data_IF_375113121970
#
_entry.id   IF_375113121970
#
_cell.length_a   1.000
_cell.length_b   1.000
_cell.length_c   1.000
_cell.angle_alpha   90.00
_cell.angle_beta   90.00
_cell.angle_gamma   90.00
#
_symmetry.space_group_name_H-M   'P 1'
#
loop_
_entity.id
_entity.type
_entity.pdbx_description
1 polymer ?
#
# COMPACT_ATOMS: atom_id res chain seq x y z
N UNK A 1 -74.18 0.77 25.13
CA UNK A 1 -74.00 1.60 26.60
C UNK A 1 -73.02 0.52 27.44
N UNK A 2 -71.62 1.00 26.93
CA UNK A 2 -70.82 2.13 28.09
C UNK A 2 -69.54 2.01 27.75
N UNK A 3 -69.36 2.93 27.32
CA UNK A 3 -68.42 4.20 28.51
C UNK A 3 -67.01 3.72 28.86
N UNK A 4 -65.77 4.45 28.49
CA UNK A 4 -64.41 5.09 28.20
C UNK A 4 -64.35 4.51 29.51
N UNK A 5 -63.16 4.16 29.85
CA UNK A 5 -62.44 4.82 30.55
C UNK A 5 -60.82 4.44 30.20
N UNK A 6 -59.78 5.85 29.93
CA UNK A 6 -58.44 6.15 29.78
C UNK A 6 -57.68 5.91 30.60
N UNK A 7 -56.66 5.53 30.35
CA UNK A 7 -55.40 5.77 31.38
C UNK A 7 -53.72 6.20 30.60
N UNK A 8 -54.04 7.18 30.48
CA UNK A 8 -52.84 7.67 29.58
C UNK A 8 -51.25 7.50 30.60
N UNK A 9 -50.33 6.93 30.56
CA UNK A 9 -49.39 7.20 30.95
C UNK A 9 -48.25 7.66 30.20
N UNK A 10 -47.93 9.15 29.84
CA UNK A 10 -46.77 9.84 29.20
C UNK A 10 -45.31 9.18 30.16
N UNK A 11 -44.91 8.31 29.14
CA UNK A 11 -43.45 8.25 29.66
C UNK A 11 -42.36 9.36 28.38
N UNK A 12 -42.04 10.05 29.22
CA UNK A 12 -40.87 11.20 28.21
C UNK A 12 -38.91 10.60 28.73
N UNK A 13 -38.69 9.96 27.32
CA UNK A 13 -37.04 9.55 27.90
C UNK A 13 -36.71 9.13 26.36
N UNK A 14 -35.72 10.30 26.74
CA UNK A 14 -34.30 10.24 25.67
C UNK A 14 -34.43 9.36 24.42
N UNK A 15 -34.41 10.23 23.12
CA UNK A 15 -33.75 10.20 21.40
C UNK A 15 -32.22 9.74 22.42
N UNK A 16 -31.70 8.80 22.27
CA UNK A 16 -30.49 7.95 21.87
C UNK A 16 -30.14 8.55 20.59
N UNK A 17 -29.90 9.70 20.16
CA UNK A 17 -28.91 9.46 19.08
C UNK A 17 -27.63 8.79 19.65
N UNK A 18 -28.07 7.31 19.18
CA UNK A 18 -26.66 6.64 18.77
C UNK A 18 -25.66 6.67 17.63
N UNK A 19 -25.36 8.50 17.30
CA UNK A 19 -24.22 8.47 16.65
C UNK A 19 -23.23 7.23 17.59
N UNK A 20 -22.94 6.25 16.62
CA UNK A 20 -22.05 5.66 16.33
C UNK A 20 -21.32 5.95 15.37
N UNK A 21 -20.66 7.16 15.51
CA UNK A 21 -19.15 7.81 14.68
C UNK A 21 -18.01 6.19 15.13
N UNK A 22 -17.48 5.76 13.81
CA UNK A 22 -16.26 4.78 14.04
C UNK A 22 -16.68 3.63 13.38
N UNK A 23 -16.80 3.26 12.39
CA UNK A 23 -16.63 2.35 11.50
C UNK A 23 -17.07 2.61 9.97
N UNK A 24 -16.48 3.24 9.20
CA UNK A 24 -16.63 2.93 8.07
C UNK A 24 -15.43 1.55 7.90
N UNK A 25 -15.82 0.75 7.59
CA UNK A 25 -15.17 -0.97 7.34
C UNK A 25 -14.55 -0.07 6.01
N UNK A 26 -13.83 0.29 5.94
CA UNK A 26 -12.35 0.94 5.12
C UNK A 26 -11.92 -0.71 4.16
N UNK A 27 -12.50 -1.17 3.35
CA UNK A 27 -11.78 -2.53 2.72
C UNK A 27 -10.73 -2.30 2.36
N UNK A 28 -9.55 -1.55 2.74
CA UNK A 28 -8.06 -1.02 2.27
C UNK A 28 -7.44 -2.42 2.78
N UNK A 29 -6.74 -3.08 1.86
CA UNK A 29 -6.00 -4.42 2.04
C UNK A 29 -4.82 -3.89 2.81
N UNK A 30 -4.30 -2.37 2.68
CA UNK A 30 -3.02 -2.43 3.50
C UNK A 30 -3.48 -2.08 5.11
N UNK A 31 -4.17 -1.64 5.32
CA UNK A 31 -4.60 -1.49 6.45
C UNK A 31 -4.85 -2.54 7.44
N UNK A 32 -5.42 -3.32 6.98
CA UNK A 32 -6.36 -4.98 7.04
C UNK A 32 -5.30 -5.75 7.14
N UNK A 33 -4.13 -5.84 6.56
CA UNK A 33 -2.75 -6.60 7.05
C UNK A 33 -1.72 -5.65 7.89
N UNK A 34 -1.66 -4.58 8.31
CA UNK A 34 -0.97 -4.20 9.32
C UNK A 34 -2.36 -4.55 10.69
N UNK A 35 -2.87 -4.21 10.60
CA UNK A 35 -4.06 -4.26 11.69
C UNK A 35 -3.83 -6.25 12.06
N UNK A 36 -3.87 -7.12 10.87
CA UNK A 36 -3.33 -8.39 11.65
C UNK A 36 -2.44 -8.36 11.70
N UNK A 37 -0.91 -7.98 11.35
CA UNK A 37 0.26 -7.92 11.69
C UNK A 37 0.56 -7.59 13.24
N UNK A 38 -0.09 -6.26 13.58
CA UNK A 38 -0.20 -6.31 15.11
C UNK A 38 -0.72 -6.92 16.05
N UNK A 39 -2.00 -7.48 15.92
CA UNK A 39 -2.05 -8.68 16.92
C UNK A 39 -1.68 -9.96 17.04
N UNK A 40 0.23 -9.72 15.85
CA UNK A 40 0.59 -10.83 16.09
C UNK A 40 2.31 -10.61 16.03
N UNK A 41 2.48 -9.21 16.66
CA UNK A 41 3.48 -8.92 17.23
C UNK A 41 3.74 -9.69 18.42
N UNK A 42 4.93 -10.35 18.86
CA UNK A 42 5.36 -11.52 19.90
C UNK A 42 6.53 -10.77 20.21
N UNK A 43 7.22 -9.59 20.08
CA UNK A 43 8.33 -8.93 20.39
C UNK A 43 8.76 -9.21 21.89
N UNK A 44 7.70 -9.24 22.66
CA UNK A 44 7.88 -9.67 24.68
C UNK A 44 7.94 -11.82 24.58
N UNK A 45 7.60 -12.14 23.28
CA UNK A 45 7.55 -13.54 23.97
C UNK A 45 8.16 -14.32 22.14
N UNK A 46 9.13 -14.76 21.73
CA UNK A 46 9.59 -15.35 20.64
C UNK A 46 9.74 -16.37 20.97
N UNK A 47 9.69 -17.35 22.26
CA UNK A 47 9.67 -18.75 22.39
C UNK A 47 8.62 -19.37 22.27
N UNK A 48 7.33 -19.03 22.22
CA UNK A 48 6.23 -19.19 21.58
C UNK A 48 5.82 -19.38 20.29
N UNK A 49 6.23 -18.64 19.51
CA UNK A 49 6.31 -18.67 18.40
C UNK A 49 7.58 -19.53 17.04
N UNK A 50 8.25 -20.21 17.77
CA UNK A 50 8.91 -20.86 17.41
C UNK A 50 10.44 -20.27 16.77
N UNK A 51 10.48 -19.08 17.22
CA UNK A 51 11.60 -17.96 16.84
C UNK A 51 10.89 -17.57 15.66
N UNK A 52 9.61 -17.03 15.40
CA UNK A 52 9.83 -16.21 14.43
C UNK A 52 9.15 -15.09 15.32
N UNK A 53 9.87 -14.04 15.40
CA UNK A 53 9.70 -12.92 15.86
C UNK A 53 9.97 -12.02 15.18
N UNK A 54 8.69 -11.40 14.39
CA UNK A 54 8.49 -10.14 13.59
C UNK A 54 8.08 -9.02 14.53
N UNK A 55 9.22 -7.91 14.54
CA UNK A 55 8.36 -6.58 15.49
C UNK A 55 7.38 -5.86 14.45
N UNK A 56 6.40 -4.59 15.48
CA UNK A 56 5.33 -4.58 14.31
C UNK A 56 5.86 -3.55 12.81
N UNK A 57 7.45 -2.43 13.51
CA UNK A 57 7.71 -2.08 12.73
C UNK A 57 8.26 -2.21 11.24
N UNK A 58 8.63 -3.59 11.17
CA UNK A 58 9.43 -4.52 9.96
C UNK A 58 8.26 -5.32 9.32
N UNK A 59 7.04 -5.56 10.34
CA UNK A 59 5.78 -6.18 9.48
C UNK A 59 5.46 -4.63 8.56
N UNK A 60 5.14 -3.72 8.99
CA UNK A 60 4.87 -2.43 8.33
C UNK A 60 5.27 -1.99 7.27
N UNK A 61 7.01 -2.16 6.94
CA UNK A 61 7.67 -1.90 5.93
C UNK A 61 7.04 -2.51 5.53
N UNK A 62 7.08 -4.63 5.49
CA UNK A 62 6.93 -5.16 4.47
C UNK A 62 5.32 -5.31 3.62
N UNK A 63 4.42 -4.54 4.48
CA UNK A 63 2.85 -4.28 4.22
C UNK A 63 2.96 -2.87 3.25
N UNK A 64 3.54 -1.84 3.55
CA UNK A 64 4.34 -0.83 2.68
C UNK A 64 5.08 -0.72 1.74
N UNK A 65 6.01 -1.66 1.44
CA UNK A 65 6.63 -2.55 0.41
C UNK A 65 5.95 -3.38 -0.79
N UNK A 66 5.20 -3.93 0.07
CA UNK A 66 4.26 -4.62 -0.94
C UNK A 66 2.99 -3.90 -1.46
N UNK A 67 2.33 -3.07 -0.82
CA UNK A 67 1.49 -2.37 -1.30
C UNK A 67 2.06 -1.33 -2.57
N UNK A 68 2.96 -0.47 -2.20
CA UNK A 68 3.72 0.20 -2.90
C UNK A 68 4.15 -0.54 -4.63
N UNK A 69 4.86 -2.07 -4.20
CA UNK A 69 4.99 -2.41 -5.49
C UNK A 69 4.24 -3.04 -6.31
N UNK A 70 2.96 -3.49 -5.89
CA UNK A 70 2.02 -4.00 -6.68
C UNK A 70 1.17 -2.71 -7.10
N UNK A 71 0.87 -1.73 -6.72
CA UNK A 71 0.73 -0.24 -7.22
C UNK A 71 1.09 0.00 -8.67
N UNK A 72 2.37 -0.14 -8.55
CA UNK A 72 3.69 0.32 -9.23
C UNK A 72 3.56 -0.50 -10.69
N UNK A 73 3.30 -2.00 -10.57
CA UNK A 73 3.16 -2.63 -11.33
C UNK A 73 1.89 -2.63 -12.44
N UNK A 74 0.75 -2.51 -11.55
CA UNK A 74 -0.38 -2.34 -12.35
C UNK A 74 -0.41 -0.84 -12.91
N UNK A 75 0.22 0.82 -12.38
CA UNK A 75 0.14 1.85 -12.74
C UNK A 75 0.90 1.51 -14.05
N UNK A 76 2.13 0.66 -14.06
CA UNK A 76 2.96 0.48 -15.15
C UNK A 76 2.53 -0.12 -16.60
N UNK A 77 1.36 -1.52 -16.49
CA UNK A 77 0.43 -2.22 -16.79
C UNK A 77 -0.36 -1.10 -17.81
N UNK A 78 -1.34 0.24 -17.09
CA UNK A 78 -1.76 0.84 -17.84
C UNK A 78 -1.16 1.53 -18.46
N UNK A 79 0.04 2.43 -18.18
CA UNK A 79 0.91 3.18 -19.10
C UNK A 79 1.19 2.17 -20.36
N UNK A 80 1.96 1.07 -20.34
CA UNK A 80 1.79 0.58 -21.20
C UNK A 80 1.03 0.39 -22.61
N UNK A 81 -0.54 0.62 -21.79
CA UNK A 81 -1.81 0.67 -22.80
C UNK A 81 -2.36 2.05 -23.07
N UNK A 82 -1.73 3.11 -22.30
CA UNK A 82 -2.02 4.41 -22.40
C UNK A 82 -1.60 5.24 -23.18
N UNK A 83 0.10 4.74 -22.79
CA UNK A 83 1.19 5.97 -22.92
C UNK A 83 1.07 5.94 -24.65
N UNK A 84 1.47 7.32 -24.91
CA UNK A 84 1.85 7.74 -26.21
C UNK A 84 3.07 7.77 -26.21
N UNK A 85 3.99 8.56 -25.36
CA UNK A 85 5.74 8.83 -25.34
C UNK A 85 6.23 7.14 -25.46
N UNK A 86 7.26 7.08 -26.10
CA UNK A 86 7.75 5.83 -26.67
C UNK A 86 9.05 5.60 -25.08
N UNK A 87 9.46 6.82 -24.19
CA UNK A 87 10.18 6.70 -23.25
C UNK A 87 9.45 6.25 -22.11
N UNK A 88 7.88 6.63 -21.58
CA UNK A 88 6.83 6.51 -20.67
C UNK A 88 6.91 5.00 -20.85
N UNK A 89 6.47 4.41 -21.80
CA UNK A 89 6.61 2.87 -22.10
C UNK A 89 7.20 2.06 -22.07
N UNK A 90 8.90 2.52 -22.31
CA UNK A 90 9.72 1.82 -22.29
C UNK A 90 10.01 2.00 -20.49
N UNK A 91 10.23 2.65 -19.68
CA UNK A 91 10.08 2.66 -18.27
C UNK A 91 9.15 1.82 -17.60
N UNK A 92 7.29 2.13 -18.34
CA UNK A 92 6.53 0.69 -17.49
C UNK A 92 7.01 -0.56 -17.75
N UNK A 93 7.94 -1.09 -19.09
CA UNK A 93 7.70 -2.14 -18.97
C UNK A 93 8.59 -2.87 -18.25
N UNK A 94 10.44 -1.78 -17.98
CA UNK A 94 10.98 -2.22 -16.97
C UNK A 94 10.47 -1.76 -15.52
N UNK A 95 9.46 -1.57 -15.40
CA UNK A 95 9.01 -1.41 -14.14
C UNK A 95 7.97 -2.62 -13.83
N UNK A 96 7.50 -2.94 -14.66
CA UNK A 96 6.11 -4.58 -14.87
C UNK A 96 7.71 -5.60 -14.28
N UNK A 97 8.39 -5.37 -15.33
CA UNK A 97 9.67 -7.01 -15.28
C UNK A 97 10.16 -6.90 -13.76
N UNK A 98 10.57 -5.47 -13.20
CA UNK A 98 11.75 -5.64 -12.30
C UNK A 98 10.64 -5.48 -10.85
N UNK A 99 9.92 -4.83 -10.86
CA UNK A 99 8.80 -5.10 -9.53
C UNK A 99 7.84 -6.26 -9.17
N UNK A 100 7.41 -6.86 -10.55
CA UNK A 100 7.39 -8.36 -10.35
C UNK A 100 7.98 -9.06 -9.60
N UNK A 101 9.00 -9.12 -10.09
CA UNK A 101 10.42 -10.21 -9.21
C UNK A 101 10.44 -9.48 -7.69
N UNK A 102 10.63 -8.61 -7.70
CA UNK A 102 10.54 -8.00 -6.18
C UNK A 102 9.40 -8.19 -5.38
N UNK A 103 8.29 -8.01 -5.76
CA UNK A 103 6.96 -8.76 -5.04
C UNK A 103 7.20 -10.19 -4.69
N UNK A 104 7.56 -10.99 -5.53
CA UNK A 104 7.39 -12.43 -5.56
C UNK A 104 8.62 -12.60 -4.82
N UNK A 105 10.28 -11.63 -4.11
CA UNK A 105 10.85 -12.36 -3.45
C UNK A 105 10.15 -11.61 -1.89
N UNK A 106 9.49 -10.67 -1.97
CA UNK A 106 9.03 -10.29 -0.16
C UNK A 106 7.73 -11.01 0.11
N UNK A 107 6.99 -11.49 -0.93
CA UNK A 107 5.90 -12.42 -0.63
C UNK A 107 6.42 -13.59 -0.10
N UNK A 108 7.78 -14.38 -0.11
CA UNK A 108 8.43 -15.15 0.16
C UNK A 108 9.13 -15.12 1.21
N UNK A 109 9.73 -13.88 1.81
CA UNK A 109 9.81 -13.65 2.85
C UNK A 109 8.99 -13.50 3.86
N UNK A 110 7.63 -12.83 3.51
CA UNK A 110 7.08 -12.36 4.48
C UNK A 110 6.03 -13.64 4.67
N UNK A 111 5.60 -14.88 3.84
CA UNK A 111 5.60 -15.95 4.30
C UNK A 111 5.94 -16.75 5.41
N UNK A 112 7.63 -17.06 4.93
CA UNK A 112 8.85 -17.72 5.77
C UNK A 112 8.40 -16.90 7.17
N UNK A 113 8.21 -15.52 7.70
CA UNK A 113 7.94 -14.84 8.67
C UNK A 113 6.41 -14.69 9.31
N UNK A 114 5.55 -15.36 8.63
CA UNK A 114 4.27 -15.11 9.30
C UNK A 114 3.69 -13.52 9.10
N UNK A 115 4.25 -13.06 8.15
CA UNK A 115 3.59 -11.31 7.57
C UNK A 115 2.56 -11.49 6.82
N UNK A 116 1.45 -11.15 7.38
CA UNK A 116 0.82 -10.81 6.60
C UNK A 116 0.79 -9.86 5.83
N UNK A 117 0.91 -9.84 4.03
CA UNK A 117 0.96 -8.48 3.17
C UNK A 117 -0.78 -8.23 2.39
N UNK A 118 -1.26 -7.44 2.31
CA UNK A 118 -1.71 -6.99 1.36
C UNK A 118 -2.06 -7.61 0.18
N UNK A 119 -3.38 -8.31 -0.20
CA UNK A 119 -3.60 -9.46 -1.19
C UNK A 119 -4.18 -8.61 -2.45
N UNK A 120 -4.31 -7.11 -2.26
CA UNK A 120 -5.13 -6.08 -3.43
C UNK A 120 -4.14 -4.58 -3.16
N UNK A 121 -3.91 -3.99 -4.01
CA UNK A 121 -3.39 -2.18 -3.43
C UNK A 121 -4.32 -1.46 -2.82
N UNK A 122 -3.90 -1.15 -2.21
CA UNK A 122 -4.85 -0.18 -1.49
C UNK A 122 -5.60 0.98 -1.94
N UNK A 123 -6.20 1.79 -1.04
CA UNK A 123 -7.71 2.44 -1.28
C UNK A 123 -6.76 3.75 -2.29
N UNK A 124 -5.92 4.41 -1.50
CA UNK A 124 -5.32 5.82 -2.14
C UNK A 124 -4.47 5.21 -3.32
N UNK A 125 -3.62 4.14 -4.18
CA UNK A 125 -3.28 4.01 -4.86
C UNK A 125 -4.22 3.44 -5.69
N UNK A 126 -5.45 2.54 -6.05
CA UNK A 126 -6.53 2.54 -6.44
C UNK A 126 -7.48 3.97 -6.95
N UNK A 127 -7.58 5.05 -6.08
CA UNK A 127 -7.61 6.50 -6.98
C UNK A 127 -6.96 6.73 -7.54
N UNK A 128 -5.52 6.87 -7.30
CA UNK A 128 -4.46 7.31 -7.89
C UNK A 128 -4.89 6.48 -9.65
N UNK A 129 -4.98 5.04 -9.67
CA UNK A 129 -5.20 3.91 -10.68
C UNK A 129 -6.72 4.95 -11.83
N UNK A 130 -7.43 5.14 -10.73
CA UNK A 130 -9.01 5.73 -11.35
C UNK A 130 -8.80 6.97 -12.22
N UNK A 131 -7.65 7.62 -11.33
CA UNK A 131 -7.45 9.45 -11.74
C UNK A 131 -6.93 9.29 -13.50
N UNK A 132 -5.60 8.40 -13.23
CA UNK A 132 -5.07 8.35 -14.71
C UNK A 132 -5.92 7.79 -15.80
N UNK A 133 -6.93 6.22 -15.56
CA UNK A 133 -7.39 5.99 -16.28
C UNK A 133 -8.07 6.66 -16.92
N UNK A 134 -8.86 8.02 -16.60
CA UNK A 134 -9.11 8.79 -17.14
C UNK A 134 -8.77 9.62 -18.37
N UNK A 135 -7.57 10.18 -17.96
CA UNK A 135 -6.48 10.89 -18.46
C UNK A 135 -5.91 9.98 -20.60
N UNK A 136 -5.60 10.60 -20.90
CA UNK A 136 -5.55 9.99 -22.56
C UNK A 136 -3.78 11.26 -23.16
N UNK A 137 -3.12 10.74 -24.32
CA UNK A 137 -2.09 11.21 -24.55
C UNK A 137 -0.91 11.90 -23.64
N UNK A 138 -0.26 13.25 -23.90
CA UNK A 138 0.15 13.83 -23.12
C UNK A 138 -0.09 14.07 -21.54
N UNK A 139 -1.13 14.03 -21.64
CA UNK A 139 -1.63 14.28 -19.98
C UNK A 139 -1.60 12.95 -19.23
N UNK A 140 -2.16 12.04 -19.77
CA UNK A 140 -1.87 10.60 -19.27
C UNK A 140 -0.20 10.48 -19.18
N UNK A 141 0.73 10.57 -20.22
CA UNK A 141 2.19 10.98 -19.66
C UNK A 141 2.72 11.25 -18.85
N UNK A 142 2.14 12.58 -18.91
CA UNK A 142 2.44 13.89 -17.78
C UNK A 142 2.09 13.14 -16.57
N UNK A 143 1.18 12.55 -16.42
CA UNK A 143 0.68 12.61 -14.76
C UNK A 143 1.06 10.92 -14.07
N UNK A 144 1.18 10.09 -15.35
CA UNK A 144 2.02 8.96 -14.69
C UNK A 144 3.61 9.06 -14.23
N UNK A 145 4.13 9.80 -14.98
CA UNK A 145 5.59 10.59 -14.73
C UNK A 145 5.59 10.96 -13.36
N UNK A 146 4.69 12.27 -13.21
CA UNK A 146 4.58 13.00 -11.97
C UNK A 146 4.08 11.88 -10.84
N UNK A 147 3.44 11.02 -11.12
CA UNK A 147 2.89 9.96 -9.75
C UNK A 147 4.53 9.07 -9.65
N UNK A 148 5.09 8.16 -10.98
CA UNK A 148 6.02 7.53 -10.64
C UNK A 148 7.01 8.00 -9.76
N UNK A 149 7.55 9.64 -10.31
CA UNK A 149 8.41 10.15 -8.97
C UNK A 149 8.36 10.26 -7.78
N UNK A 150 7.06 10.48 -7.57
CA UNK A 150 6.87 10.66 -6.38
C UNK A 150 6.58 9.03 -5.93
N UNK A 151 6.13 8.68 -6.18
CA UNK A 151 6.36 6.93 -5.61
C UNK A 151 7.49 6.65 -5.24
N UNK A 152 8.36 6.64 -6.43
CA UNK A 152 9.63 6.28 -6.13
C UNK A 152 10.61 6.97 -5.43
N UNK A 153 10.56 8.40 -4.80
CA UNK A 153 11.17 8.85 -3.79
C UNK A 153 10.69 8.18 -1.98
N UNK A 154 9.34 8.34 -2.34
CA UNK A 154 8.67 7.33 -0.93
C UNK A 154 9.41 5.83 -1.03
N UNK A 155 9.45 5.14 -1.66
CA UNK A 155 9.98 3.90 -2.02
C UNK A 155 11.69 3.95 -1.51
N UNK A 156 12.34 4.81 -2.21
CA UNK A 156 13.83 5.13 -1.97
C UNK A 156 14.02 5.71 -0.01
N UNK A 157 13.07 6.40 0.08
CA UNK A 157 12.67 7.08 1.62
C UNK A 157 12.55 5.51 2.75
N UNK A 158 11.50 4.75 1.83
CA UNK A 158 11.34 3.76 3.05
C UNK A 158 11.93 2.42 3.12
N UNK A 159 13.42 3.04 1.76
CA UNK A 159 14.04 1.50 1.77
C UNK A 159 15.79 1.55 2.54
N UNK A 160 15.51 2.96 2.45
CA UNK A 160 16.49 3.63 3.15
C UNK A 160 16.70 3.46 4.64
N UNK A 161 15.75 3.50 5.26
CA UNK A 161 15.09 3.46 6.12
C UNK A 161 15.40 1.71 6.62
N UNK A 162 14.74 1.07 5.88
CA UNK A 162 14.34 -0.10 5.88
C UNK A 162 15.82 -0.70 6.00
N UNK A 163 16.68 -0.34 5.14
CA UNK A 163 18.31 -1.29 5.45
C UNK A 163 19.05 -0.53 6.35
N UNK A 164 19.05 0.45 7.33
CA UNK A 164 19.25 0.84 8.42
C UNK A 164 18.40 -0.16 10.18
N UNK A 165 17.16 0.63 10.00
CA UNK A 165 16.39 0.69 11.35
C UNK A 165 15.94 -0.80 11.63
N UNK A 166 15.65 -2.13 10.41
CA UNK A 166 14.83 -3.08 10.33
C UNK A 166 15.43 -3.98 11.88
N UNK A 167 14.95 -4.72 12.38
CA UNK A 167 15.11 -5.03 12.71
C UNK A 167 15.50 -7.07 12.72
N UNK A 168 14.45 -7.68 11.98
CA UNK A 168 14.49 -8.78 10.97
C UNK A 168 16.30 -8.48 10.09
N UNK A 169 16.80 -9.19 9.54
CA UNK A 169 18.09 -10.02 9.19
C UNK A 169 17.39 -9.86 7.68
N UNK A 170 16.71 -10.61 7.22
CA UNK A 170 16.48 -10.95 6.10
C UNK A 170 15.59 -9.79 4.74
N UNK A 171 14.83 -9.20 6.05
CA UNK A 171 13.92 -7.87 5.34
C UNK A 171 14.76 -6.79 5.51
N UNK A 172 16.04 -6.65 6.11
CA UNK A 172 17.07 -5.60 5.97
C UNK A 172 17.73 -5.94 4.96
N UNK A 173 17.78 -6.92 4.80
CA UNK A 173 18.70 -7.38 3.51
C UNK A 173 18.03 -7.20 2.24
N UNK A 174 16.98 -7.41 2.12
CA UNK A 174 15.81 -7.13 1.48
C UNK A 174 16.03 -5.68 0.87
N UNK A 175 15.40 -4.96 1.82
CA UNK A 175 15.67 -3.15 1.55
C UNK A 175 16.66 -3.14 1.07
N UNK A 176 18.14 -2.90 1.70
CA UNK A 176 19.47 -3.13 1.47
C UNK A 176 19.82 -3.34 -0.25
N UNK A 177 19.44 -4.47 -0.42
CA UNK A 177 19.32 -5.53 -2.12
C UNK A 177 18.63 -4.93 -3.06
N UNK A 178 17.75 -4.22 -2.36
CA UNK A 178 16.32 -3.60 -3.47
C UNK A 178 16.50 -1.88 -4.43
N UNK A 179 17.21 -0.87 -2.68
CA UNK A 179 17.74 0.37 -2.82
C UNK A 179 18.42 0.67 -4.18
N UNK A 180 19.36 -0.11 -4.56
CA UNK A 180 19.97 0.84 -6.03
C UNK A 180 19.31 0.29 -7.24
N UNK A 181 18.50 -0.30 -7.07
CA UNK A 181 17.03 -0.73 -8.30
C UNK A 181 15.98 0.51 -8.25
N UNK A 182 15.67 0.83 -7.04
CA UNK A 182 15.04 1.91 -6.63
C UNK A 182 15.31 3.26 -7.15
N UNK A 183 16.67 3.84 -6.75
CA UNK A 183 17.66 4.94 -7.18
C UNK A 183 17.62 4.77 -8.62
N UNK A 184 17.96 3.95 -9.63
CA UNK A 184 18.19 3.96 -10.36
C UNK A 184 16.74 4.49 -11.38
N UNK A 185 16.11 3.51 -11.22
CA UNK A 185 14.49 3.75 -11.84
C UNK A 185 14.31 5.08 -11.24
N UNK A 186 14.22 5.88 -10.05
CA UNK A 186 13.92 7.58 -9.82
C UNK A 186 14.52 8.52 -10.49
N UNK A 187 16.09 7.91 -10.85
CA UNK A 187 17.03 8.25 -11.74
C UNK A 187 16.16 8.32 -13.54
N UNK A 188 15.91 7.38 -13.63
CA UNK A 188 14.87 7.20 -14.66
C UNK A 188 14.01 8.55 -15.44
N UNK A 189 13.14 7.62 -14.17
CA UNK A 189 11.87 8.77 -14.46
C UNK A 189 12.26 10.12 -14.06
N UNK A 190 12.86 10.87 -13.28
CA UNK A 190 12.99 12.17 -13.26
C UNK A 190 13.63 12.75 -14.71
N UNK A 191 14.59 11.99 -15.52
CA UNK A 191 14.97 12.01 -16.59
C UNK A 191 14.30 12.07 -17.95
N UNK A 192 12.81 11.24 -17.77
CA UNK A 192 11.75 11.27 -18.49
C UNK A 192 11.42 12.66 -18.26
N UNK A 193 10.89 12.57 -16.89
CA UNK A 193 10.17 13.74 -16.33
C UNK A 193 10.30 15.15 -17.36
N UNK A 194 11.95 15.39 -17.25
CA UNK A 194 12.15 16.97 -17.91
C UNK A 194 11.83 16.86 -19.46
N UNK A 195 11.79 15.78 -20.00
CA UNK A 195 11.21 15.02 -21.11
C UNK A 195 10.00 15.14 -21.89
N UNK A 196 9.15 15.37 -20.94
CA UNK A 196 7.60 15.30 -20.77
C UNK A 196 6.56 16.66 -20.30
N UNK A 197 7.42 17.59 -19.92
CA UNK A 197 7.31 18.58 -19.32
C UNK A 197 6.23 19.75 -20.71
#
# INVERSE_FOLDING_TARGET
>A
MKKVCSIAMLALAALAFQSCGGAGSNNDSAANADSANYTKDTSSNAVETGGIAVVNDDAEFAVSAANAGMAEVELSKLALTKATNAKVKEFADMMVKDHTGVNEKLMALAKAKNITLPTTVGADEQKTMADLQAKSGADFDKAYVDVMVKDHKKAVDLFEGGSKDLKDADLKSFATQSLPALKSHLQAIETIEKGVK
#
